data_IF_113256283755
#
_entry.id   IF_113256283755
#
_cell.length_a   1.000
_cell.length_b   1.000
_cell.length_c   1.000
_cell.angle_alpha   90.00
_cell.angle_beta   90.00
_cell.angle_gamma   90.00
#
_symmetry.space_group_name_H-M   'P 1'
#
loop_
_entity.id
_entity.type
_entity.pdbx_description
1 polymer ?
#
# COMPACT_ATOMS: atom_id res chain seq x y z
N UNK A 1 16.77 -3.13 8.70
CA UNK A 1 15.74 -3.58 8.33
C UNK A 1 15.28 -2.99 7.56
N UNK A 2 14.43 -3.55 6.05
CA UNK A 2 13.43 -2.86 5.63
C UNK A 2 12.50 -2.98 5.61
N UNK A 3 11.28 -2.57 5.61
CA UNK A 3 9.82 -2.79 5.40
C UNK A 3 8.65 -2.49 4.35
N UNK A 4 7.81 -2.98 4.15
CA UNK A 4 7.17 -2.33 3.14
C UNK A 4 5.32 -3.27 3.55
N UNK A 5 4.56 -2.10 3.97
CA UNK A 5 3.09 -2.84 4.24
C UNK A 5 2.22 -1.86 3.21
N UNK A 6 1.41 -3.40 2.41
CA UNK A 6 0.96 -2.83 1.69
C UNK A 6 -0.53 -3.60 2.09
N UNK A 7 -1.70 -2.41 1.84
CA UNK A 7 -2.70 -2.10 2.74
C UNK A 7 -3.91 -2.65 1.49
N UNK A 8 -4.37 -3.65 1.12
CA UNK A 8 -5.62 -3.63 -0.01
C UNK A 8 -6.52 -2.71 0.13
N UNK A 9 -6.98 -2.03 1.19
CA UNK A 9 -8.15 -1.06 1.28
C UNK A 9 -8.48 -0.76 3.31
N UNK A 10 -9.01 0.38 3.25
CA UNK A 10 -9.65 0.82 4.69
C UNK A 10 -8.39 1.84 5.12
N UNK A 11 -8.48 1.85 6.40
CA UNK A 11 -7.35 3.12 7.19
C UNK A 11 -8.16 4.22 6.82
N UNK A 12 -7.63 5.25 6.90
CA UNK A 12 -7.73 6.61 6.91
C UNK A 12 -8.15 7.35 5.27
N UNK A 13 -8.35 6.35 4.47
CA UNK A 13 -8.30 6.39 2.98
C UNK A 13 -10.06 6.07 2.55
N UNK A 14 -10.63 4.97 3.65
CA UNK A 14 -11.57 4.34 3.26
C UNK A 14 -12.93 5.00 4.57
N UNK A 15 -12.22 4.63 5.70
CA UNK A 15 -12.25 4.29 7.07
C UNK A 15 -11.89 5.45 8.35
N UNK A 16 -12.45 6.70 8.44
CA UNK A 16 -11.49 7.64 8.97
C UNK A 16 -12.03 7.48 10.41
N UNK A 17 -12.34 6.82 11.02
CA UNK A 17 -13.19 6.52 12.35
C UNK A 17 -12.06 5.12 12.66
N UNK A 18 -11.47 4.23 11.52
CA UNK A 18 -10.41 3.01 12.48
C UNK A 18 -9.37 3.43 11.19
N UNK A 19 -8.87 3.74 12.52
CA UNK A 19 -7.53 3.66 11.75
C UNK A 19 -6.15 3.02 12.40
N UNK A 20 -7.05 1.78 12.46
CA UNK A 20 -6.39 0.45 13.16
C UNK A 20 -4.86 0.27 12.15
N UNK A 21 -5.16 -0.19 10.88
CA UNK A 21 -4.05 -0.19 10.09
C UNK A 21 -2.75 0.62 9.87
N UNK A 22 -3.70 2.41 9.93
CA UNK A 22 -2.64 3.23 9.78
C UNK A 22 -1.59 3.31 11.00
N UNK A 23 -2.03 3.51 12.31
CA UNK A 23 -1.44 2.84 13.68
C UNK A 23 -0.72 1.85 13.64
N UNK A 24 -0.99 0.50 12.81
CA UNK A 24 -0.06 -0.53 12.78
C UNK A 24 1.29 0.36 12.00
N UNK A 25 1.07 0.64 10.76
CA UNK A 25 2.18 1.58 9.93
C UNK A 25 2.96 2.11 10.51
N UNK A 26 2.68 3.18 11.38
CA UNK A 26 3.08 4.38 12.49
C UNK A 26 4.18 3.76 13.45
N UNK A 27 3.18 2.50 13.88
CA UNK A 27 3.99 1.73 14.94
C UNK A 27 5.63 0.70 14.44
N UNK A 28 5.73 0.70 13.48
CA UNK A 28 6.94 0.29 12.91
C UNK A 28 8.07 1.07 12.64
N UNK A 29 8.06 2.42 12.68
CA UNK A 29 8.69 3.41 12.54
C UNK A 29 10.01 3.53 13.76
N UNK A 30 8.81 2.66 14.86
CA UNK A 30 10.16 2.30 16.40
C UNK A 30 10.32 3.55 17.10
N UNK A 31 9.40 4.55 16.93
CA UNK A 31 9.40 6.23 17.44
C UNK A 31 7.86 6.79 17.40
N UNK A 32 7.78 7.56 18.59
CA UNK A 32 7.06 8.27 18.90
C UNK A 32 6.87 9.65 18.19
N UNK A 33 5.91 10.43 17.96
CA UNK A 33 5.76 11.51 16.66
C UNK A 33 6.69 11.52 15.64
N UNK A 34 6.89 10.14 14.62
CA UNK A 34 7.38 10.15 13.47
C UNK A 34 7.03 10.83 12.22
N UNK A 35 8.05 11.03 11.45
CA UNK A 35 7.78 11.86 10.37
C UNK A 35 6.92 11.13 9.67
N UNK A 36 6.09 11.22 8.73
CA UNK A 36 4.86 10.86 7.85
C UNK A 36 5.25 11.39 6.35
N UNK A 37 5.82 11.53 5.07
CA UNK A 37 5.15 11.84 4.25
C UNK A 37 4.19 11.04 3.17
N UNK A 38 2.94 11.34 3.06
CA UNK A 38 1.92 11.26 2.09
C UNK A 38 2.62 11.56 0.64
N UNK A 39 2.38 10.67 -0.46
CA UNK A 39 2.21 10.57 -2.13
C UNK A 39 0.97 10.36 -2.30
N UNK A 40 0.38 11.67 -2.98
CA UNK A 40 -1.41 11.58 -3.13
C UNK A 40 -1.06 11.04 -4.69
N UNK A 41 -0.15 11.45 -5.28
CA UNK A 41 0.13 11.16 -6.74
C UNK A 41 -1.12 10.45 -7.78
N UNK A 42 -1.11 9.11 -7.18
CA UNK A 42 -2.54 8.08 -7.81
C UNK A 42 -3.71 8.83 -7.55
N UNK A 43 -4.20 9.26 -6.73
CA UNK A 43 -5.40 10.46 -6.77
C UNK A 43 -5.23 11.37 -7.41
N UNK A 44 -4.21 12.07 -8.20
CA UNK A 44 -4.26 13.17 -8.95
C UNK A 44 -3.98 14.64 -7.84
N UNK A 45 -2.96 14.08 -6.38
CA UNK A 45 -3.20 15.38 -5.60
C UNK A 45 -3.71 15.65 -5.00
N UNK A 46 -5.47 15.17 -4.57
CA UNK A 46 -6.40 15.85 -4.66
C UNK A 46 -6.29 16.37 -2.88
N UNK A 47 -6.71 17.51 -2.97
CA UNK A 47 -6.36 18.65 -1.44
C UNK A 47 -7.52 17.65 -0.41
N UNK A 48 -8.43 17.40 -0.48
CA UNK A 48 -9.25 16.85 0.00
C UNK A 48 -8.66 15.22 0.74
N UNK A 49 -8.20 14.51 -0.42
CA UNK A 49 -7.38 13.85 0.53
C UNK A 49 -6.25 13.97 1.25
N UNK A 50 -5.40 14.93 0.88
CA UNK A 50 -4.28 15.40 1.72
C UNK A 50 -5.03 15.73 2.86
N UNK A 51 -5.86 16.59 2.84
CA UNK A 51 -6.51 17.21 4.16
C UNK A 51 -6.85 15.80 5.14
N UNK A 52 -7.58 15.06 4.35
CA UNK A 52 -7.61 13.56 5.46
C UNK A 52 -6.77 13.17 5.92
N UNK A 53 -5.40 12.73 5.34
CA UNK A 53 -4.22 12.08 5.58
C UNK A 53 -4.08 12.99 6.59
N UNK A 54 -3.84 14.57 7.00
CA UNK A 54 -3.26 15.51 7.75
C UNK A 54 -4.21 14.73 9.14
N UNK A 55 -5.18 14.78 8.48
CA UNK A 55 -6.33 14.80 10.38
C UNK A 55 -6.14 13.42 10.75
N UNK A 56 -5.85 12.60 10.02
CA UNK A 56 -5.42 10.83 10.75
C UNK A 56 -4.61 11.29 11.16
N UNK A 57 -3.10 11.36 10.51
CA UNK A 57 -2.27 11.16 10.97
C UNK A 57 -1.37 12.32 12.46
N UNK A 58 -2.13 13.16 12.03
CA UNK A 58 -2.21 14.98 13.21
C UNK A 58 -2.70 13.67 14.46
N UNK A 59 -4.13 13.07 14.63
CA UNK A 59 -4.64 12.29 15.46
C UNK A 59 -3.96 11.51 16.24
N UNK A 60 -2.89 10.56 15.33
CA UNK A 60 -2.26 9.49 15.73
C UNK A 60 -0.55 10.27 16.32
N UNK A 61 -0.47 11.43 16.39
CA UNK A 61 0.28 12.09 17.35
C UNK A 61 1.40 12.21 16.09
N UNK A 62 1.62 12.11 14.68
CA UNK A 62 2.59 12.24 14.05
C UNK A 62 2.83 13.29 13.52
N UNK A 63 4.21 13.59 12.65
CA UNK A 63 4.52 14.47 11.51
C UNK A 63 4.57 15.06 10.47
N UNK A 64 3.18 14.76 10.51
CA UNK A 64 2.51 14.59 8.60
C UNK A 64 2.90 15.86 7.92
N UNK A 65 3.48 15.15 6.35
CA UNK A 65 3.76 16.02 5.50
C UNK A 65 3.20 15.40 3.95
N UNK A 66 3.90 15.91 2.79
CA UNK A 66 3.38 15.57 1.65
C UNK A 66 4.50 16.01 0.62
N UNK A 67 4.33 15.53 -0.41
CA UNK A 67 5.02 15.61 -1.65
C UNK A 67 4.30 15.88 -3.05
N UNK A 68 3.88 17.00 -3.41
CA UNK A 68 3.57 17.10 -4.68
C UNK A 68 4.53 17.77 -5.71
N UNK A 69 3.95 17.04 -6.88
CA UNK A 69 4.31 16.79 -8.06
C UNK A 69 3.77 17.64 -9.22
N UNK A 70 2.69 17.92 -9.25
CA UNK A 70 1.46 18.84 -10.05
C UNK A 70 1.76 20.19 -10.10
N UNK A 71 2.00 20.74 -8.64
CA UNK A 71 2.17 22.00 -8.44
C UNK A 71 3.83 22.29 -8.47
N UNK A 72 4.40 23.38 -8.20
CA UNK A 72 5.88 24.34 -8.45
C UNK A 72 6.49 23.05 -7.27
N UNK A 73 7.27 21.80 -8.35
CA UNK A 73 7.87 20.76 -7.10
C UNK A 73 8.50 21.46 -6.24
N UNK A 74 8.79 20.45 -5.28
CA UNK A 74 9.44 21.20 -3.53
C UNK A 74 10.85 21.19 -3.89
N UNK A 75 11.39 22.15 -3.34
CA UNK A 75 13.06 22.00 -3.77
C UNK A 75 14.11 21.38 -3.93
N UNK A 76 13.45 20.35 -3.15
CA UNK A 76 14.17 19.07 -3.15
C UNK A 76 13.68 17.51 -2.51
N UNK A 77 13.07 16.99 -3.47
CA UNK A 77 12.23 15.85 -3.13
C UNK A 77 12.92 14.38 -2.55
N UNK A 78 14.44 14.26 -2.93
CA UNK A 78 15.05 13.65 -2.39
C UNK A 78 15.74 13.53 -1.18
N UNK A 79 15.49 15.06 -0.36
CA UNK A 79 15.92 15.63 1.02
C UNK A 79 15.19 15.22 1.85
N UNK A 80 13.33 15.96 1.06
CA UNK A 80 12.30 15.59 2.04
C UNK A 80 11.63 14.14 2.30
N UNK A 81 12.36 13.27 1.68
CA UNK A 81 11.97 12.09 1.33
C UNK A 81 12.77 10.94 2.33
N UNK A 82 14.04 11.26 2.48
CA UNK A 82 14.95 10.28 3.39
C UNK A 82 14.99 11.24 4.52
N UNK A 83 14.24 12.50 4.83
CA UNK A 83 14.57 12.59 6.19
C UNK A 83 13.14 12.07 6.95
N UNK A 84 12.02 11.16 6.27
CA UNK A 84 11.37 10.67 6.86
C UNK A 84 11.67 9.41 7.58
N UNK A 85 10.50 9.29 8.28
CA UNK A 85 10.63 7.93 9.06
C UNK A 85 9.58 6.81 8.23
N UNK A 86 8.33 7.07 7.90
CA UNK A 86 7.38 6.49 6.94
C UNK A 86 6.94 7.46 5.73
N UNK A 87 7.41 6.48 4.58
CA UNK A 87 6.84 6.93 3.17
C UNK A 87 5.26 6.51 2.93
N UNK A 88 3.74 6.98 3.03
CA UNK A 88 2.72 6.62 2.20
C UNK A 88 2.25 6.85 1.62
N UNK A 89 1.69 5.72 0.47
CA UNK A 89 1.23 5.94 -0.88
C UNK A 89 -0.11 5.80 -0.74
N UNK A 90 -1.06 6.57 -1.32
CA UNK A 90 -2.38 6.76 -1.27
C UNK A 90 -3.22 5.91 -2.99
N UNK A 91 -4.21 5.39 -2.47
CA UNK A 91 -5.02 4.97 -3.52
C UNK A 91 -5.18 6.07 -4.73
N UNK A 92 -5.69 5.23 -5.94
CA UNK A 92 -6.07 5.68 -7.02
C UNK A 92 -5.66 5.38 -7.96
N UNK A 93 -4.98 5.44 -9.46
CA UNK A 93 -5.03 5.17 -10.54
C UNK A 93 -3.34 4.91 -10.39
N UNK A 94 -2.68 3.74 -10.74
CA UNK A 94 -1.29 2.74 -10.39
C UNK A 94 -0.64 3.67 -11.68
N UNK A 95 -1.09 3.40 -12.58
CA UNK A 95 -0.67 3.79 -13.93
C UNK A 95 -0.02 5.09 -14.18
N UNK A 96 -0.76 6.01 -13.94
CA UNK A 96 -0.80 7.57 -13.93
C UNK A 96 0.44 7.75 -12.67
N UNK A 97 0.48 7.18 -11.49
CA UNK A 97 1.14 7.47 -9.66
C UNK A 97 2.55 6.98 -10.99
N UNK A 98 2.85 5.24 -11.35
CA UNK A 98 3.94 5.21 -11.75
C UNK A 98 4.64 6.03 -12.89
N UNK A 99 3.81 6.11 -13.64
CA UNK A 99 4.71 7.22 -14.99
C UNK A 99 5.04 8.37 -14.52
N UNK A 100 4.36 9.42 -13.88
CA UNK A 100 5.01 10.55 -13.21
C UNK A 100 5.90 10.28 -12.06
N UNK A 101 5.87 9.49 -11.32
CA UNK A 101 7.15 9.03 -10.52
C UNK A 101 8.31 8.51 -11.42
N UNK A 102 8.26 7.96 -12.50
CA UNK A 102 9.53 7.37 -13.88
C UNK A 102 9.99 9.03 -14.23
N UNK A 103 8.74 10.05 -14.33
CA UNK A 103 9.55 11.27 -14.86
C UNK A 103 9.83 12.13 -13.90
N UNK A 104 9.65 11.72 -12.62
CA UNK A 104 10.53 12.84 -11.49
C UNK A 104 11.69 12.04 -10.77
N UNK A 105 12.02 10.88 -11.39
CA UNK A 105 12.89 10.19 -11.05
C UNK A 105 12.63 9.34 -9.66
N UNK A 106 11.06 9.47 -9.33
CA UNK A 106 11.10 8.68 -7.86
C UNK A 106 11.67 7.74 -7.30
N UNK A 107 11.44 6.76 -8.35
CA UNK A 107 12.09 5.30 -7.96
C UNK A 107 13.11 5.14 -7.11
N UNK A 108 13.83 5.44 -8.15
CA UNK A 108 15.44 5.52 -7.25
C UNK A 108 15.77 6.09 -6.33
N UNK A 109 15.05 7.22 -5.64
CA UNK A 109 15.05 8.13 -4.32
C UNK A 109 14.36 7.27 -3.22
N UNK A 110 13.00 6.48 -3.82
CA UNK A 110 12.19 5.39 -3.12
C UNK A 110 12.85 4.33 -2.66
N UNK A 111 13.61 3.70 -3.60
CA UNK A 111 14.81 2.50 -3.14
C UNK A 111 15.81 2.86 -2.15
N UNK A 112 16.30 4.11 -2.34
CA UNK A 112 17.47 4.54 -1.08
C UNK A 112 16.77 4.54 -0.11
N UNK A 113 15.30 5.26 0.37
CA UNK A 113 14.37 5.30 1.67
C UNK A 113 14.61 3.89 1.94
N UNK A 114 14.00 2.84 1.29
CA UNK A 114 13.61 1.81 1.65
C UNK A 114 15.28 1.03 2.26
N UNK A 115 16.01 1.13 1.22
CA UNK A 115 17.15 0.62 1.72
C UNK A 115 18.18 1.18 3.15
N UNK A 116 17.30 2.75 3.09
CA UNK A 116 18.29 3.07 4.62
C UNK A 116 17.22 2.53 5.63
N UNK A 117 16.06 2.01 5.72
CA UNK A 117 15.48 1.27 6.46
C UNK A 117 14.05 2.64 6.86
N UNK A 118 13.66 3.33 5.72
CA UNK A 118 12.56 4.21 6.05
C UNK A 118 11.13 3.17 5.22
N UNK A 119 10.53 3.00 6.15
CA UNK A 119 9.25 2.12 5.97
C UNK A 119 8.50 2.51 4.97
N UNK A 120 8.12 1.95 4.45
CA UNK A 120 7.67 2.44 2.93
C UNK A 120 5.66 1.66 3.11
N UNK A 121 5.02 2.37 2.86
CA UNK A 121 3.34 1.75 3.13
C UNK A 121 2.64 2.58 1.99
N UNK A 122 1.27 1.69 1.94
CA UNK A 122 0.85 2.29 0.62
C UNK A 122 -0.54 1.48 0.42
N UNK A 123 -1.92 2.27 -0.09
CA UNK A 123 -3.11 1.18 -0.13
C UNK A 123 -3.25 1.50 -1.62
N UNK A 124 -4.54 0.14 -1.40
CA UNK A 124 -5.06 -0.08 -3.24
C UNK A 124 -3.54 0.62 -4.01
N UNK A 125 -3.96 1.28 -5.08
CA UNK A 125 -2.76 1.78 -6.32
C UNK A 125 -1.19 2.06 -5.45
N UNK A 126 -1.18 2.35 -4.16
CA UNK A 126 0.20 2.49 -3.71
C UNK A 126 0.47 1.22 -2.89
N UNK A 127 -0.66 0.39 -2.53
CA UNK A 127 -0.03 -0.88 -2.53
C UNK A 127 0.82 -1.90 -3.83
N UNK A 128 -0.51 -1.86 -4.68
CA UNK A 128 0.47 -2.42 -6.09
C UNK A 128 1.62 -1.79 -6.28
N UNK A 129 2.16 -0.56 -6.28
CA UNK A 129 3.21 0.35 -6.81
C UNK A 129 4.63 -0.51 -6.26
N UNK A 130 4.89 -1.18 -5.34
CA UNK A 130 5.52 -1.96 -4.71
C UNK A 130 5.99 -3.31 -5.31
N UNK A 131 4.90 -3.96 -5.69
CA UNK A 131 5.29 -5.22 -6.38
C UNK A 131 5.51 -5.02 -7.78
N UNK A 132 6.18 -6.49 -8.01
CA UNK A 132 6.54 -6.44 -9.76
C UNK A 132 5.63 -6.70 -10.66
N UNK A 133 4.16 -6.76 -9.89
CA UNK A 133 3.10 -6.74 -10.67
C UNK A 133 1.77 -6.50 -9.73
N UNK A 134 0.86 -5.73 -10.35
CA UNK A 134 -0.29 -5.84 -9.74
C UNK A 134 -1.64 -5.43 -10.77
N UNK A 135 -2.41 -6.17 -10.04
CA UNK A 135 -4.23 -6.32 -10.82
C UNK A 135 -4.68 -4.79 -10.33
N UNK A 136 -5.50 -4.31 -11.59
CA UNK A 136 -5.45 -2.80 -11.51
C UNK A 136 -6.37 -2.63 -12.78
N UNK A 137 -7.36 -1.76 -12.19
CA UNK A 137 -8.18 -1.32 -13.57
C UNK A 137 -7.32 0.22 -14.34
N UNK A 138 -6.28 0.69 -13.95
CA UNK A 138 -5.62 1.71 -13.87
C UNK A 138 -5.24 1.62 -14.97
N UNK A 139 -5.21 0.98 -16.50
CA UNK A 139 -4.57 0.68 -18.22
C UNK A 139 -5.92 1.03 -18.54
N UNK A 140 -6.64 0.22 -18.27
CA UNK A 140 -8.08 0.49 -19.34
C UNK A 140 -9.30 -0.19 -18.51
N UNK A 141 -10.58 0.02 -19.23
CA UNK A 141 -11.82 0.04 -18.22
C UNK A 141 -12.08 -1.77 -17.81
N UNK A 142 -10.82 -2.36 -17.67
CA UNK A 142 -10.77 -3.68 -17.31
C UNK A 142 -9.87 -3.79 -17.07
N UNK A 143 -10.12 -4.96 -15.05
CA UNK A 143 -9.06 -5.41 -14.72
C UNK A 143 -8.00 -5.98 -15.40
N UNK A 144 -6.49 -5.37 -15.19
CA UNK A 144 -5.69 -6.47 -15.85
C UNK A 144 -4.57 -6.51 -14.85
N UNK A 145 -3.39 -6.97 -15.35
CA UNK A 145 -1.99 -6.94 -14.74
C UNK A 145 -1.29 -5.17 -15.75
N UNK A 146 -0.67 -5.08 -14.10
CA UNK A 146 0.25 -3.87 -14.93
C UNK A 146 1.77 -3.62 -13.86
N UNK A 147 2.98 -3.72 -14.99
CA UNK A 147 3.93 -3.90 -14.44
C UNK A 147 4.16 -2.82 -13.17
N UNK A 148 4.79 -2.97 -12.19
CA UNK A 148 5.34 -2.27 -11.16
C UNK A 148 6.48 -1.74 -10.88
N UNK A 149 6.81 -1.63 -9.46
CA UNK A 149 8.73 -0.94 -9.39
C UNK A 149 9.51 -2.15 -9.00
N UNK A 150 8.22 -3.60 -8.24
CA UNK A 150 9.25 -4.25 -8.59
C UNK A 150 9.91 -4.38 -7.05
N UNK A 151 9.90 -4.09 -6.07
CA UNK A 151 10.37 -3.94 -4.66
C UNK A 151 10.27 -5.26 -3.91
N UNK A 152 9.09 -5.66 -4.23
CA UNK A 152 8.65 -6.95 -4.08
C UNK A 152 8.78 -7.66 -5.32
N UNK A 153 9.02 -8.94 -4.94
CA UNK A 153 8.38 -10.01 -6.16
C UNK A 153 7.41 -10.47 -6.22
N UNK A 154 6.94 -11.06 -7.51
CA UNK A 154 4.99 -11.38 -7.57
C UNK A 154 4.53 -10.53 -7.47
N UNK A 155 3.06 -10.93 -7.41
CA UNK A 155 1.87 -9.46 -7.98
C UNK A 155 1.17 -9.41 -6.31
N UNK A 156 0.80 -8.45 -6.93
CA UNK A 156 -0.66 -7.46 -5.87
C UNK A 156 -2.05 -7.60 -6.20
N UNK A 157 -3.09 -7.92 -5.32
CA UNK A 157 -4.08 -7.78 -5.77
C UNK A 157 -5.01 -6.71 -4.65
N UNK A 158 -5.19 -5.79 -4.16
CA UNK A 158 -5.99 -5.13 -3.38
C UNK A 158 -7.47 -4.97 -3.59
N UNK A 159 -8.37 -4.98 -3.03
CA UNK A 159 -9.74 -4.73 -2.95
C UNK A 159 -10.30 -6.03 -3.11
N UNK A 160 -10.03 -7.06 -2.66
CA UNK A 160 -10.26 -8.24 -3.27
C UNK A 160 -11.70 -9.02 -3.15
N UNK A 161 -12.25 -8.71 -2.01
CA UNK A 161 -13.72 -9.21 -1.56
C UNK A 161 -14.94 -7.70 -1.51
N UNK A 162 -14.13 -6.37 -1.75
CA UNK A 162 -15.04 -5.08 -2.05
C UNK A 162 -15.05 -4.85 -3.50
N UNK A 163 -14.54 -5.57 -4.68
CA UNK A 163 -14.49 -5.01 -6.05
C UNK A 163 -14.59 -6.84 -6.43
N UNK A 164 -16.07 -7.52 -6.79
CA UNK A 164 -16.30 -8.56 -7.45
C UNK A 164 -15.42 -9.04 -8.51
N UNK A 165 -14.95 -8.22 -9.68
CA UNK A 165 -14.10 -8.66 -10.51
C UNK A 165 -12.25 -9.08 -9.99
N UNK A 166 -12.67 -8.79 -9.39
CA UNK A 166 -10.71 -8.93 -8.37
C UNK A 166 -10.25 -10.47 -8.32
N UNK A 167 -11.08 -10.67 -7.52
CA UNK A 167 -10.90 -12.33 -7.36
C UNK A 167 -11.25 -13.33 -9.35
N UNK A 168 -11.97 -13.32 -9.47
CA UNK A 168 -12.40 -13.74 -10.59
C UNK A 168 -10.73 -13.20 -12.12
N UNK A 169 -10.13 -12.17 -11.60
CA UNK A 169 -9.65 -11.59 -12.78
C UNK A 169 -7.92 -12.61 -12.80
N UNK A 170 -7.87 -12.44 -11.01
CA UNK A 170 -6.29 -12.81 -10.66
C UNK A 170 -6.55 -14.09 -11.19
N UNK A 171 -7.16 -15.32 -10.66
CA UNK A 171 -7.43 -16.57 -10.93
C UNK A 171 -7.48 -16.98 -12.57
N UNK A 172 -7.95 -16.11 -13.47
CA UNK A 172 -7.81 -15.85 -14.61
C UNK A 172 -6.24 -16.01 -15.34
N UNK A 173 -5.72 -14.94 -14.64
CA UNK A 173 -4.63 -13.88 -14.89
C UNK A 173 -3.53 -15.17 -14.68
N UNK A 174 -3.71 -16.05 -13.54
CA UNK A 174 -2.92 -16.62 -13.26
C UNK A 174 -2.91 -17.91 -14.41
N UNK A 175 -3.87 -18.19 -14.82
CA UNK A 175 -4.43 -19.89 -16.14
C UNK A 175 -4.16 -19.38 -16.97
N UNK A 176 -3.91 -18.16 -17.40
CA UNK A 176 -3.06 -17.35 -18.77
C UNK A 176 -1.82 -17.43 -18.59
N UNK A 177 -1.35 -17.76 -17.54
CA UNK A 177 0.33 -17.33 -17.21
C UNK A 177 1.19 -15.76 -17.51
N UNK A 178 -0.29 -15.37 -17.40
CA UNK A 178 -0.05 -13.45 -17.73
C UNK A 178 0.60 -13.22 -16.10
N UNK A 179 0.08 -13.08 -15.03
CA UNK A 179 0.62 -12.91 -13.80
C UNK A 179 1.45 -13.88 -13.12
N UNK A 180 2.62 -13.52 -12.31
CA UNK A 180 3.23 -14.06 -11.44
C UNK A 180 2.26 -14.65 -10.37
N UNK A 181 2.20 -16.27 -9.73
CA UNK A 181 2.16 -15.91 -8.02
C UNK A 181 2.27 -14.79 -7.15
N UNK A 182 1.22 -14.52 -6.43
CA UNK A 182 1.26 -13.63 -5.32
C UNK A 182 -0.16 -13.45 -4.73
N UNK A 183 -0.29 -12.03 -4.09
CA UNK A 183 -0.74 -12.54 -2.45
C UNK A 183 -2.19 -11.15 -3.16
N UNK A 184 -3.63 -11.24 -2.49
CA UNK A 184 -4.37 -10.15 -2.33
C UNK A 184 -4.91 -10.12 -0.88
N UNK A 185 -5.66 -8.91 -0.96
CA UNK A 185 -6.05 -8.13 0.39
C UNK A 185 -7.38 -7.53 0.30
N UNK A 186 -8.26 -8.59 1.10
CA UNK A 186 -9.93 -7.72 1.23
C UNK A 186 -9.53 -6.06 2.21
N UNK A 187 -10.41 -5.93 1.74
CA UNK A 187 -10.36 -4.30 2.43
C UNK A 187 -10.33 -4.34 4.11
N UNK A 188 -9.75 -3.28 4.82
CA UNK A 188 -9.27 -3.67 6.53
C UNK A 188 -8.41 -4.67 6.34
N UNK A 189 -7.50 -4.96 4.80
CA UNK A 189 -6.29 -5.98 5.63
C UNK A 189 -4.66 -5.73 4.81
N UNK A 190 -3.95 -5.33 5.33
CA UNK A 190 -2.61 -5.44 5.40
C UNK A 190 -1.50 -6.34 5.49
N UNK A 191 -0.41 -6.31 4.08
CA UNK A 191 0.65 -7.49 4.30
C UNK A 191 1.86 -6.83 4.19
N UNK A 192 2.58 -7.06 5.57
CA UNK A 192 3.96 -6.27 6.14
C UNK A 192 4.46 -7.57 5.77
N UNK A 193 5.59 -7.11 4.70
CA UNK A 193 7.65 -7.46 4.55
C UNK A 193 8.39 -7.06 5.10
N UNK A 194 8.98 -7.81 5.72
CA UNK A 194 10.10 -7.47 6.27
C UNK A 194 11.58 -7.87 5.54
N UNK A 195 12.38 -6.89 4.76
CA UNK A 195 13.79 -7.23 3.99
C UNK A 195 13.23 -8.13 2.77
N UNK A 196 12.09 -8.09 1.97
CA UNK A 196 11.76 -8.61 1.54
C UNK A 196 10.54 -9.62 1.73
N UNK A 197 10.48 -10.83 2.99
CA UNK A 197 10.02 -11.83 2.82
C UNK A 197 8.72 -11.26 3.78
N UNK A 198 7.40 -12.68 3.77
CA UNK A 198 6.15 -12.00 4.19
C UNK A 198 6.46 -12.41 5.69
N UNK A 199 6.11 -10.99 6.32
CA UNK A 199 6.47 -11.06 8.01
C UNK A 199 5.09 -11.57 8.76
N UNK A 200 3.80 -11.00 8.24
CA UNK A 200 2.89 -11.35 9.05
C UNK A 200 1.10 -10.59 7.95
N UNK A 201 0.59 -10.39 8.17
CA UNK A 201 -1.03 -10.18 7.78
C UNK A 201 -1.62 -9.83 8.81
N UNK A 202 -2.01 -8.38 8.79
CA UNK A 202 -3.09 -7.50 10.03
C UNK A 202 -4.24 -7.56 9.39
N UNK A 203 -5.03 -7.27 9.90
CA UNK A 203 -6.37 -6.56 9.50
C UNK A 203 -7.52 -5.66 10.83
N UNK A 204 -8.07 -4.81 10.02
CA UNK A 204 -8.32 -3.52 10.61
C UNK A 204 -10.18 -3.99 11.30
N UNK A 205 -10.55 -5.03 10.11
CA UNK A 205 -12.25 -5.66 9.96
C UNK A 205 -11.97 -7.56 10.64
N UNK A 206 -13.07 -7.47 11.20
CA UNK A 206 -12.42 -9.16 12.10
C UNK A 206 -12.94 -10.04 10.74
N UNK A 207 -14.04 -9.83 9.77
CA UNK A 207 -13.60 -10.51 8.58
C UNK A 207 -12.74 -10.84 7.57
N UNK A 208 -12.46 -9.47 7.72
CA UNK A 208 -11.53 -9.41 6.29
C UNK A 208 -9.83 -10.29 6.21
N UNK A 209 -10.03 -10.72 5.32
CA UNK A 209 -8.57 -11.92 4.64
C UNK A 209 -7.47 -11.21 4.17
N UNK A 210 -6.18 -11.85 4.10
CA UNK A 210 -4.87 -12.14 2.99
C UNK A 210 -4.86 -13.78 2.53
N UNK A 211 -5.43 -13.15 0.94
CA UNK A 211 -4.40 -14.86 0.46
C UNK A 211 -3.20 -14.56 -0.22
N UNK A 212 -2.81 -15.99 -0.59
CA UNK A 212 -2.05 -16.62 -1.35
C UNK A 212 -2.10 -16.77 -2.80
N UNK A 213 -2.17 -16.54 -3.67
CA UNK A 213 -2.38 -16.79 -5.01
C UNK A 213 -1.58 -17.56 -5.70
N UNK A 214 -1.14 -18.65 -6.52
CA UNK A 214 -0.54 -19.08 -7.50
C UNK A 214 -0.63 -20.54 -7.97
N UNK A 215 -0.52 -20.86 -9.37
CA UNK A 215 -0.41 -21.38 -10.50
C UNK A 215 -0.28 -22.95 -9.55
N UNK A 216 -0.44 -24.04 -9.27
CA UNK A 216 -0.24 -25.24 -9.00
C UNK A 216 -1.12 -26.58 -9.96
N UNK A 217 -0.37 -27.70 -10.10
CA UNK A 217 -0.66 -28.72 -10.56
C UNK A 217 -2.08 -28.67 -11.54
N UNK A 218 -1.47 -27.47 -12.86
CA UNK A 218 -2.60 -27.14 -13.55
C UNK A 218 -3.62 -26.55 -13.33
N UNK A 219 -4.04 -25.98 -11.95
CA UNK A 219 -5.42 -24.98 -11.39
C UNK A 219 -4.34 -23.62 -10.72
N UNK A 220 -5.49 -22.85 -10.78
CA UNK A 220 -5.18 -21.94 -10.02
C UNK A 220 -5.52 -22.32 -8.02
N UNK A 221 -4.53 -22.27 -7.69
CA UNK A 221 -4.56 -22.18 -5.91
C UNK A 221 -4.66 -21.44 -5.42
N UNK A 222 -5.88 -20.71 -4.23
CA UNK A 222 -6.04 -19.95 -3.16
C UNK A 222 -5.54 -19.92 -2.15
N UNK A 223 -5.20 -19.72 -1.20
CA UNK A 223 -4.82 -19.89 0.54
C UNK A 223 -4.83 -19.08 1.37
N UNK A 224 -5.58 -18.63 1.73
CA UNK A 224 -5.95 -17.63 2.92
C UNK A 224 -5.19 -18.15 4.30
N UNK A 225 -4.84 -16.88 4.29
CA UNK A 225 -3.33 -16.90 5.78
C UNK A 225 -3.75 -15.93 6.68
N UNK A 226 -2.74 -17.04 7.70
CA UNK A 226 -3.60 -16.59 9.24
C UNK A 226 -3.27 -15.10 9.40
N UNK A 227 -4.19 -14.25 9.84
CA UNK A 227 -4.67 -12.94 9.86
C UNK A 227 -4.33 -12.51 11.36
N UNK A 228 -3.89 -11.37 11.88
CA UNK A 228 -3.68 -10.97 13.09
C UNK A 228 -4.71 -9.73 13.15
N UNK A 229 -5.89 -9.55 14.13
CA UNK A 229 -6.80 -8.85 13.96
C UNK A 229 -6.38 -7.79 14.69
N UNK A 230 -6.33 -6.19 14.64
CA UNK A 230 -6.11 -5.60 15.34
C UNK A 230 -7.30 -4.66 15.83
N UNK A 231 -7.52 -5.12 17.14
CA UNK A 231 -8.71 -4.67 17.90
C UNK A 231 -8.52 -3.22 18.21
N UNK A 232 -9.11 -2.39 17.60
CA UNK A 232 -9.19 -0.99 17.90
C UNK A 232 -9.19 -0.71 19.54
N UNK A 233 -7.91 -0.06 20.10
CA UNK A 233 -8.06 0.38 21.39
C UNK A 233 -8.67 1.48 21.51
N UNK A 234 -10.47 0.85 21.34
CA UNK A 234 -11.29 1.60 22.41
C UNK A 234 -10.85 1.65 24.05
N UNK A 235 -10.39 2.99 24.04
CA UNK A 235 -10.09 3.34 26.23
C UNK A 235 -10.16 2.39 26.88
N UNK A 236 -9.18 2.09 27.06
CA UNK A 236 -8.51 1.67 28.42
C UNK A 236 -7.73 3.08 29.13
N UNK A 237 -8.56 4.27 29.58
CA UNK A 237 -8.58 5.02 30.37
C UNK A 237 -9.46 5.12 30.84
N UNK A 238 -9.56 4.75 31.98
CA UNK A 238 -10.67 5.18 33.03
C UNK A 238 -10.02 5.33 34.45
#
# INVERSE_FOLDING_TARGET
>A
MRQIIALGGGGFSMEPDNLALDEYVIKQAGKPDANVCFLAQAGGESPEYTLRFYQAFSRLGCRPSHLTLFACPPQDARALLLAQDVIYVGGGNTKSLLALWQAWELPAILREAYDRGIVLAGISAGANCWFAQGVTDSASPTIDVLSCLGFLPGSFCPHYDGEAERRPTFHRLLAEGRIAPGYAADDGAAFHFVDGELHRVVTSRERAQGYRLAWEGGQSVEQALRVVYLCGQSDAAS
#
